data_IF_158690327324
#
_entry.id   IF_158690327324
#
_cell.length_a   1.000
_cell.length_b   1.000
_cell.length_c   1.000
_cell.angle_alpha   90.00
_cell.angle_beta   90.00
_cell.angle_gamma   90.00
#
_symmetry.space_group_name_H-M   'P 1'
#
loop_
_entity.id
_entity.type
_entity.pdbx_description
1 polymer ?
#
# COMPACT_ATOMS: atom_id res chain seq x y z
N UNK A 1 10.55 2.20 32.20
CA UNK A 1 11.21 3.24 31.26
C UNK A 1 9.25 3.48 30.90
N UNK A 2 8.38 4.54 30.82
CA UNK A 2 7.53 4.52 30.42
C UNK A 2 7.57 5.01 28.91
N UNK A 3 6.59 4.58 27.78
CA UNK A 3 5.90 4.59 26.55
C UNK A 3 6.31 6.28 26.00
N UNK A 4 6.08 7.20 26.80
CA UNK A 4 6.25 8.84 27.08
C UNK A 4 7.96 8.85 26.44
N UNK A 5 8.76 8.24 27.34
CA UNK A 5 10.37 8.35 27.69
C UNK A 5 11.07 7.90 26.37
N UNK A 6 10.16 7.16 25.24
CA UNK A 6 11.03 6.60 24.35
C UNK A 6 11.53 7.82 23.61
N UNK A 7 12.42 8.12 22.91
CA UNK A 7 13.45 9.16 22.12
C UNK A 7 12.73 8.85 20.56
N UNK A 8 11.28 9.74 20.19
CA UNK A 8 11.07 9.63 18.97
C UNK A 8 11.43 9.88 17.62
N UNK A 9 11.43 9.64 16.53
CA UNK A 9 11.98 9.80 15.18
C UNK A 9 11.53 11.80 14.85
N UNK A 10 13.10 12.34 14.71
CA UNK A 10 12.88 13.56 13.99
C UNK A 10 12.25 14.32 13.23
N UNK A 11 10.98 13.73 12.92
CA UNK A 11 10.23 14.43 11.52
C UNK A 11 9.81 15.33 11.18
N UNK A 12 10.91 16.61 11.92
CA UNK A 12 10.61 17.65 11.63
C UNK A 12 11.79 18.59 11.28
N UNK A 13 12.81 17.49 11.56
CA UNK A 13 13.91 16.98 10.46
C UNK A 13 14.14 17.79 8.74
N UNK A 14 14.40 19.01 8.57
CA UNK A 14 14.30 19.23 7.28
C UNK A 14 14.79 18.13 6.41
N UNK A 15 14.54 17.66 5.05
CA UNK A 15 14.76 16.56 4.15
C UNK A 15 16.30 17.70 3.63
N UNK A 16 17.54 16.75 3.38
CA UNK A 16 19.28 17.38 2.76
C UNK A 16 18.66 17.03 1.42
N UNK A 17 19.02 17.68 0.75
CA UNK A 17 18.97 17.53 -0.79
C UNK A 17 19.82 16.76 -1.16
N UNK A 18 19.71 15.48 -1.91
CA UNK A 18 20.58 14.62 -2.57
C UNK A 18 22.15 14.74 -2.53
N UNK A 19 23.10 14.26 -1.79
CA UNK A 19 24.36 14.73 -2.44
C UNK A 19 24.78 14.25 -3.29
N UNK A 20 25.65 15.42 -3.93
CA UNK A 20 26.12 14.69 -5.64
C UNK A 20 26.70 13.60 -6.03
N UNK A 21 27.72 13.50 -5.06
CA UNK A 21 28.59 12.13 -4.84
C UNK A 21 27.96 10.77 -4.57
N UNK A 22 26.81 10.93 -4.49
CA UNK A 22 25.98 9.88 -3.80
C UNK A 22 25.15 9.42 -5.41
N UNK A 23 24.86 10.15 -6.18
CA UNK A 23 24.28 10.10 -7.54
C UNK A 23 24.88 8.79 -8.42
N UNK A 24 26.15 9.26 -8.98
CA UNK A 24 26.95 8.10 -9.26
C UNK A 24 26.68 6.40 -8.91
N UNK A 25 26.79 6.67 -7.52
CA UNK A 25 26.51 5.05 -7.05
C UNK A 25 25.16 5.13 -7.48
N UNK A 26 24.20 5.57 -7.17
CA UNK A 26 23.04 5.35 -7.59
C UNK A 26 22.57 4.30 -8.72
N UNK A 27 23.16 5.16 -9.62
CA UNK A 27 23.35 4.98 -11.07
C UNK A 27 24.09 3.27 -11.34
N UNK A 28 25.02 3.68 -11.03
CA UNK A 28 25.87 2.29 -10.38
C UNK A 28 25.13 1.08 -10.23
N UNK A 29 24.12 1.24 -9.28
CA UNK A 29 23.32 0.04 -8.47
C UNK A 29 22.00 -0.22 -9.37
N UNK A 30 21.57 0.68 -10.30
CA UNK A 30 20.25 0.75 -10.80
C UNK A 30 20.53 -0.05 -12.17
N UNK A 31 21.24 0.80 -13.10
CA UNK A 31 21.36 0.46 -14.58
C UNK A 31 21.71 -0.64 -14.90
N UNK A 32 22.57 -1.69 -14.30
CA UNK A 32 22.40 -3.43 -14.34
C UNK A 32 21.43 -4.06 -14.17
N UNK A 33 20.69 -3.82 -13.36
CA UNK A 33 19.26 -4.39 -12.80
C UNK A 33 18.26 -3.74 -13.97
N UNK A 34 18.27 -2.38 -14.27
CA UNK A 34 17.51 -2.35 -15.45
C UNK A 34 17.87 -2.99 -16.76
N UNK A 35 18.74 -3.01 -16.96
CA UNK A 35 19.07 -3.59 -18.42
C UNK A 35 19.27 -5.52 -18.18
N UNK A 36 19.53 -6.43 -17.37
CA UNK A 36 18.94 -7.40 -16.73
C UNK A 36 17.64 -7.88 -16.94
N UNK A 37 16.87 -6.87 -17.03
CA UNK A 37 15.50 -7.16 -16.83
C UNK A 37 15.23 -6.61 -18.27
N UNK A 38 15.92 -5.98 -18.90
CA UNK A 38 15.83 -5.40 -20.15
C UNK A 38 14.42 -4.85 -20.68
N UNK A 39 14.63 -3.89 -19.24
CA UNK A 39 13.60 -2.90 -19.22
C UNK A 39 12.73 -1.57 -20.38
N UNK A 40 12.00 -1.82 -20.85
CA UNK A 40 11.20 -0.66 -21.97
C UNK A 40 11.15 0.49 -21.44
N UNK A 41 11.53 1.61 -20.87
CA UNK A 41 11.18 2.96 -20.42
C UNK A 41 10.54 3.50 -21.38
N UNK A 42 8.76 3.93 -21.25
CA UNK A 42 8.23 4.50 -22.50
C UNK A 42 8.14 6.22 -21.68
N UNK A 43 8.03 7.32 -22.66
CA UNK A 43 7.52 8.95 -22.15
C UNK A 43 6.40 9.18 -22.86
N UNK A 44 5.30 8.89 -22.34
CA UNK A 44 4.32 9.93 -22.81
C UNK A 44 4.19 11.18 -22.33
N UNK A 45 4.00 12.82 -23.68
CA UNK A 45 3.82 13.83 -22.99
C UNK A 45 4.85 14.34 -22.35
N UNK A 46 6.09 13.96 -22.18
CA UNK A 46 7.18 14.26 -21.61
C UNK A 46 8.08 15.26 -21.99
N UNK A 47 8.04 15.85 -23.09
CA UNK A 47 8.64 16.51 -24.06
C UNK A 47 8.80 17.95 -23.21
N UNK A 48 10.05 18.63 -22.90
CA UNK A 48 10.10 20.04 -22.14
C UNK A 48 9.87 19.83 -20.82
N UNK A 49 9.38 18.52 -20.02
CA UNK A 49 9.29 18.83 -18.72
C UNK A 49 10.22 18.38 -17.82
N UNK A 50 10.96 19.36 -16.87
CA UNK A 50 12.11 19.58 -16.39
C UNK A 50 11.80 19.66 -14.67
N UNK A 51 11.99 19.00 -13.93
CA UNK A 51 11.92 18.92 -12.44
C UNK A 51 11.70 20.76 -11.99
N UNK A 52 11.26 21.17 -10.91
CA UNK A 52 10.18 20.03 -9.89
C UNK A 52 9.38 19.46 -10.47
N UNK A 53 8.86 18.11 -10.48
CA UNK A 53 7.33 17.52 -10.28
C UNK A 53 7.52 16.57 -9.42
N UNK A 54 6.05 15.91 -9.51
CA UNK A 54 5.55 14.98 -8.42
C UNK A 54 5.05 13.45 -9.12
N UNK A 55 6.02 12.91 -8.98
CA UNK A 55 6.31 11.78 -9.58
C UNK A 55 5.54 10.69 -8.78
N UNK A 56 4.30 9.63 -9.02
CA UNK A 56 3.59 8.89 -8.79
C UNK A 56 3.86 7.61 -8.96
N UNK A 57 3.98 6.81 -8.43
CA UNK A 57 4.70 5.68 -9.01
C UNK A 57 3.78 4.31 -8.50
N UNK A 58 3.60 3.35 -9.59
CA UNK A 58 3.02 1.86 -8.81
C UNK A 58 3.79 1.14 -7.76
N UNK A 59 3.15 0.37 -6.97
CA UNK A 59 4.54 -0.30 -6.13
C UNK A 59 4.34 -1.77 -5.79
N UNK A 60 5.02 -2.73 -6.75
CA UNK A 60 4.85 -4.00 -6.23
C UNK A 60 6.46 -4.92 -6.40
N UNK A 61 7.44 -4.29 -6.41
CA UNK A 61 8.97 -5.37 -6.05
C UNK A 61 9.94 -3.72 -5.67
N UNK A 62 10.91 -4.46 -5.25
CA UNK A 62 12.47 -3.64 -5.24
C UNK A 62 12.50 -3.02 -6.16
N UNK A 63 12.64 -3.80 -7.39
CA UNK A 63 13.05 -2.87 -8.38
C UNK A 63 12.25 -1.91 -9.05
N UNK A 64 11.34 -1.30 -8.71
CA UNK A 64 10.54 -0.37 -8.69
C UNK A 64 11.56 1.20 -8.46
N UNK A 65 12.69 1.32 -7.47
CA UNK A 65 13.12 2.19 -7.36
C UNK A 65 14.73 2.52 -8.36
N UNK A 66 14.99 1.27 -8.90
CA UNK A 66 15.83 0.89 -9.85
C UNK A 66 15.70 1.47 -11.17
N UNK A 67 14.75 1.29 -11.20
CA UNK A 67 13.45 1.72 -12.98
C UNK A 67 13.42 2.93 -12.65
N UNK A 68 12.99 3.82 -11.42
CA UNK A 68 12.42 4.90 -11.20
C UNK A 68 13.80 5.75 -11.22
N UNK A 69 15.33 5.20 -10.94
CA UNK A 69 16.41 6.15 -10.99
C UNK A 69 16.46 6.26 -12.22
N UNK A 70 16.76 5.45 -13.35
CA UNK A 70 16.49 5.16 -15.20
C UNK A 70 15.78 6.15 -15.50
N UNK A 71 14.35 6.40 -15.22
CA UNK A 71 13.41 6.34 -16.31
C UNK A 71 13.78 8.22 -15.82
N UNK A 72 13.80 8.35 -14.88
CA UNK A 72 14.15 9.98 -14.07
C UNK A 72 15.49 10.69 -14.77
N UNK A 73 16.21 9.87 -14.81
CA UNK A 73 17.76 10.04 -15.13
C UNK A 73 17.99 11.38 -16.14
N UNK A 74 19.11 12.44 -15.61
CA UNK A 74 19.87 12.39 -15.23
C UNK A 74 19.48 12.87 -13.35
N UNK A 75 18.45 13.45 -13.32
CA UNK A 75 17.27 13.92 -12.10
C UNK A 75 17.53 13.82 -10.49
N UNK A 76 17.79 14.10 -9.93
CA UNK A 76 17.47 13.81 -8.28
C UNK A 76 16.38 13.31 -8.13
N UNK A 77 15.90 12.34 -7.29
CA UNK A 77 15.12 11.46 -6.84
C UNK A 77 14.78 11.52 -5.51
N UNK A 78 13.73 12.13 -4.86
CA UNK A 78 13.61 12.43 -3.56
C UNK A 78 12.50 11.63 -2.37
N UNK A 79 12.63 10.57 -2.40
CA UNK A 79 11.78 9.83 -2.30
C UNK A 79 10.70 10.07 -0.79
N UNK A 80 10.07 9.60 -0.45
CA UNK A 80 8.89 9.26 0.64
C UNK A 80 9.26 7.72 1.33
N UNK A 81 9.84 7.75 2.41
CA UNK A 81 10.22 6.31 2.84
C UNK A 81 9.78 6.23 4.42
N UNK A 82 8.99 5.15 4.16
CA UNK A 82 8.43 4.33 5.46
C UNK A 82 9.71 3.96 6.55
N UNK A 83 9.39 4.75 8.05
CA UNK A 83 9.96 4.66 9.08
C UNK A 83 11.13 3.33 9.30
N UNK A 84 10.70 1.97 8.69
CA UNK A 84 10.88 0.61 8.29
C UNK A 84 12.94 1.01 7.67
N UNK A 85 12.31 1.57 6.78
CA UNK A 85 13.55 1.69 5.64
C UNK A 85 14.65 2.62 6.56
N UNK A 86 14.34 3.39 7.21
CA UNK A 86 15.19 4.22 7.99
C UNK A 86 16.08 3.45 9.36
N UNK A 87 15.64 2.09 9.34
CA UNK A 87 16.10 1.58 10.81
C UNK A 87 17.98 1.00 10.40
N UNK A 88 18.85 1.53 11.28
CA UNK A 88 20.14 1.49 10.62
C UNK A 88 20.35 2.28 10.32
N UNK A 89 19.91 3.27 9.03
CA UNK A 89 20.80 3.95 7.84
C UNK A 89 19.62 5.32 7.69
N UNK A 90 19.30 6.07 8.81
CA UNK A 90 18.94 6.73 9.07
C UNK A 90 19.89 8.05 8.30
N UNK A 91 21.21 7.92 8.01
CA UNK A 91 22.28 9.51 8.04
C UNK A 91 21.82 9.01 6.47
N UNK A 92 22.37 7.52 6.23
CA UNK A 92 22.22 7.42 4.81
C UNK A 92 21.03 8.00 3.86
N UNK A 93 20.03 7.86 4.12
CA UNK A 93 18.84 7.74 3.93
C UNK A 93 18.41 9.49 3.83
N UNK A 94 18.65 10.21 4.90
CA UNK A 94 18.62 11.73 4.72
C UNK A 94 19.39 12.04 3.75
N UNK A 95 20.64 11.58 3.65
CA UNK A 95 21.69 12.24 2.43
C UNK A 95 21.33 11.78 1.10
N UNK A 96 20.58 10.95 0.49
CA UNK A 96 20.16 10.64 -0.52
C UNK A 96 19.16 11.11 -1.17
N UNK A 97 18.54 12.40 0.11
CA UNK A 97 17.14 12.66 -0.31
C UNK A 97 16.03 12.32 0.59
N UNK A 98 15.98 11.16 1.13
CA UNK A 98 14.47 10.72 1.70
C UNK A 98 13.92 11.33 2.56
N UNK A 99 12.44 11.48 2.42
CA UNK A 99 11.53 12.21 3.74
C UNK A 99 11.24 11.12 4.33
N UNK A 100 11.50 10.79 5.49
CA UNK A 100 10.76 9.86 6.50
C UNK A 100 9.02 9.92 6.77
N UNK A 101 8.69 8.69 6.37
CA UNK A 101 6.93 8.56 6.63
C UNK A 101 6.08 7.95 7.66
N UNK A 102 5.42 7.86 7.85
CA UNK A 102 4.72 6.70 8.57
C UNK A 102 3.21 6.41 7.83
N UNK A 103 3.23 5.83 7.36
CA UNK A 103 2.39 4.72 6.53
C UNK A 103 0.76 5.22 7.23
N UNK A 104 -0.37 5.50 6.44
CA UNK A 104 -1.66 5.93 6.43
C UNK A 104 -1.61 7.06 7.28
N UNK A 105 -0.93 7.68 7.72
CA UNK A 105 -1.23 9.32 8.51
C UNK A 105 -1.11 10.49 8.40
N UNK A 106 -2.21 11.38 8.69
CA UNK A 106 -2.03 12.31 8.12
C UNK A 106 -1.11 13.10 8.36
N UNK A 107 0.15 13.62 7.87
CA UNK A 107 1.17 14.56 8.41
C UNK A 107 1.21 15.13 7.45
N UNK A 108 1.35 16.68 8.16
CA UNK A 108 1.08 18.24 7.58
C UNK A 108 3.19 18.61 7.31
N UNK A 109 3.70 17.76 8.18
CA UNK A 109 5.10 17.85 8.19
C UNK A 109 5.72 17.49 7.08
N UNK A 110 5.14 16.12 6.08
CA UNK A 110 5.61 15.68 4.84
C UNK A 110 5.11 17.15 4.00
N UNK A 111 3.95 17.34 4.03
CA UNK A 111 3.92 18.29 2.83
C UNK A 111 4.67 19.54 2.80
N UNK A 112 5.07 20.19 3.91
CA UNK A 112 6.29 20.78 4.28
C UNK A 112 7.83 20.46 3.44
N UNK A 113 7.90 19.62 3.68
CA UNK A 113 9.27 18.74 3.28
C UNK A 113 9.06 18.77 2.07
N UNK A 114 7.93 18.03 1.25
CA UNK A 114 7.40 18.20 -0.20
C UNK A 114 7.51 19.43 -0.90
N UNK A 115 7.00 20.93 -0.58
CA UNK A 115 7.21 22.10 -0.63
C UNK A 115 8.98 22.07 -0.86
N UNK A 116 9.69 22.25 -0.25
CA UNK A 116 10.93 22.64 -0.09
C UNK A 116 11.74 21.75 -0.96
N UNK A 117 11.36 20.48 -1.62
CA UNK A 117 12.05 19.35 -2.13
C UNK A 117 11.53 20.21 -3.29
N UNK A 118 10.41 20.33 -3.94
CA UNK A 118 9.67 21.67 -5.32
C UNK A 118 10.49 22.77 -5.17
N UNK A 119 10.93 23.50 -3.89
CA UNK A 119 11.52 24.45 -4.02
C UNK A 119 13.28 24.15 -4.50
N UNK A 120 13.62 23.38 -4.28
CA UNK A 120 14.98 23.30 -4.76
C UNK A 120 14.90 22.79 -6.58
N UNK A 121 14.09 22.42 -6.94
CA UNK A 121 14.13 22.10 -8.47
C UNK A 121 14.27 20.65 -8.67
N UNK A 122 13.97 19.65 -7.85
CA UNK A 122 14.47 18.17 -7.24
C UNK A 122 12.61 17.41 -7.90
N UNK A 123 12.77 16.43 -8.19
CA UNK A 123 11.19 15.38 -8.26
C UNK A 123 11.04 15.63 -6.79
N UNK A 124 10.30 15.17 -7.16
CA UNK A 124 9.05 13.91 -5.40
C UNK A 124 8.87 12.65 -5.58
N UNK A 125 9.49 12.00 -5.11
CA UNK A 125 8.87 10.69 -5.46
C UNK A 125 8.14 9.89 -4.34
N UNK A 126 6.51 9.72 -5.16
CA UNK A 126 5.83 9.11 -4.10
C UNK A 126 5.08 8.04 -4.73
N UNK A 127 4.95 6.79 -3.86
CA UNK A 127 3.99 5.30 -4.06
C UNK A 127 2.46 5.59 -3.36
N UNK A 128 1.55 6.48 -3.67
CA UNK A 128 0.76 6.84 -3.41
C UNK A 128 -0.15 5.49 -2.50
N UNK A 129 -0.06 4.28 -3.32
CA UNK A 129 -0.42 2.95 -2.74
C UNK A 129 -0.03 2.81 -1.43
N UNK A 130 0.91 3.07 -0.56
CA UNK A 130 2.05 3.19 0.49
C UNK A 130 2.55 1.48 0.99
N UNK A 131 2.16 0.77 -0.03
CA UNK A 131 2.30 -0.65 0.16
C UNK A 131 2.91 -1.47 -1.23
N UNK A 132 3.23 -2.58 -1.07
CA UNK A 132 3.75 -3.90 -2.19
C UNK A 132 2.29 -3.89 -2.69
N UNK A 133 1.80 -3.71 -3.97
CA UNK A 133 0.21 -4.78 -4.21
C UNK A 133 0.16 -6.40 -3.82
N UNK A 134 -0.56 -6.94 -3.15
CA UNK A 134 -1.13 -8.24 -2.62
C UNK A 134 -1.15 -8.30 -3.86
N UNK A 135 -1.95 -8.44 -4.99
CA UNK A 135 -2.30 -8.95 -5.97
C UNK A 135 -1.59 -8.96 -7.39
N UNK A 136 -0.96 -8.00 -7.54
CA UNK A 136 -0.29 -7.25 -8.79
C UNK A 136 -1.25 -6.58 -9.54
N UNK A 137 -2.27 -6.25 -9.03
CA UNK A 137 -3.43 -4.71 -9.00
C UNK A 137 -3.49 -3.69 -8.44
N UNK A 138 -4.22 -2.61 -8.69
CA UNK A 138 -3.81 -1.31 -7.82
C UNK A 138 -4.66 -1.02 -6.45
N UNK A 139 -4.18 -0.92 -5.68
CA UNK A 139 -4.66 -0.43 -4.45
C UNK A 139 -5.54 0.96 -4.12
N UNK A 140 -6.09 1.19 -3.09
CA UNK A 140 -6.97 2.00 -3.34
C UNK A 140 -5.58 3.19 -2.81
N UNK A 141 -6.30 4.56 -3.57
CA UNK A 141 -5.35 5.85 -3.57
C UNK A 141 -6.28 6.30 -2.34
N UNK A 142 -5.37 7.59 -1.94
CA UNK A 142 -5.89 8.54 -0.65
C UNK A 142 -6.55 9.51 -1.84
N UNK A 143 -7.55 9.82 -1.12
CA UNK A 143 -8.53 11.12 -2.02
C UNK A 143 -7.88 12.25 -1.85
N UNK A 144 -7.02 12.30 -0.90
CA UNK A 144 -5.83 13.37 -0.29
C UNK A 144 -5.15 14.01 -2.06
N UNK A 145 -4.98 12.88 -2.14
CA UNK A 145 -3.32 13.37 -3.32
C UNK A 145 -3.78 14.69 -4.44
N UNK A 146 -5.30 14.64 -4.88
CA UNK A 146 -5.64 15.77 -5.68
C UNK A 146 -5.30 17.02 -4.89
N UNK A 147 -5.89 17.69 -3.64
CA UNK A 147 -5.42 18.38 -2.54
C UNK A 147 -4.00 18.23 -2.04
N UNK A 148 -3.45 17.34 -2.10
CA UNK A 148 -1.58 17.55 -2.55
C UNK A 148 -1.33 18.17 -3.52
N UNK A 149 -1.85 17.63 -4.94
CA UNK A 149 -1.37 18.21 -5.84
C UNK A 149 -1.82 19.63 -6.21
N UNK A 150 -2.56 20.18 -5.87
CA UNK A 150 -3.17 21.62 -6.14
C UNK A 150 -2.60 22.43 -4.45
N UNK A 151 -2.25 21.61 -3.70
CA UNK A 151 -1.37 22.72 -2.79
C UNK A 151 0.73 22.72 -3.22
N UNK A 152 0.96 21.67 -4.12
CA UNK A 152 2.36 21.47 -4.20
C UNK A 152 2.13 22.68 -5.71
N UNK A 153 1.44 23.16 -6.63
CA UNK A 153 1.32 23.70 -7.74
C UNK A 153 2.90 23.50 -8.68
N UNK A 154 3.01 22.32 -8.63
CA UNK A 154 4.23 22.01 -9.79
C UNK A 154 3.19 20.40 -10.87
N UNK A 155 3.72 19.98 -12.06
CA UNK A 155 3.24 18.93 -12.53
C UNK A 155 2.87 17.95 -12.25
N UNK A 156 2.52 16.66 -12.49
CA UNK A 156 2.29 15.40 -11.93
C UNK A 156 2.01 14.64 -13.27
N UNK A 157 3.55 13.58 -12.60
CA UNK A 157 3.64 12.53 -13.24
C UNK A 157 3.51 11.07 -13.29
N UNK A 158 3.88 10.40 -13.67
CA UNK A 158 3.01 9.01 -13.39
C UNK A 158 4.22 8.13 -13.92
N UNK A 159 4.94 6.86 -13.19
CA UNK A 159 5.39 5.71 -13.63
C UNK A 159 5.17 4.51 -13.24
N UNK A 160 4.58 4.00 -14.63
CA UNK A 160 3.52 2.88 -14.17
C UNK A 160 4.64 1.66 -14.94
N UNK A 161 4.77 0.77 -13.99
CA UNK A 161 5.63 -0.91 -14.20
C UNK A 161 4.47 -1.40 -14.59
N UNK A 162 4.92 -2.50 -15.09
CA UNK A 162 4.51 -3.82 -15.65
C UNK A 162 5.54 -5.07 -15.50
N UNK A 163 5.34 -6.25 -15.47
CA UNK A 163 5.86 -7.25 -15.38
C UNK A 163 6.73 -7.23 -13.38
N UNK A 164 6.86 -6.61 -12.57
CA UNK A 164 7.54 -6.23 -11.44
C UNK A 164 6.87 -7.04 -10.38
N UNK A 165 4.94 -7.38 -10.35
CA UNK A 165 5.15 -8.07 -9.65
C UNK A 165 5.21 -9.56 -9.54
N UNK A 166 4.96 -10.03 -11.01
CA UNK A 166 4.79 -11.33 -11.52
C UNK A 166 6.50 -12.17 -11.37
N UNK A 167 7.39 -10.88 -11.41
CA UNK A 167 8.53 -11.06 -11.15
C UNK A 167 9.22 -11.42 -9.99
N UNK A 168 8.54 -11.13 -8.68
CA UNK A 168 8.57 -10.76 -7.45
C UNK A 168 8.04 -10.58 -6.66
N UNK A 169 6.27 -11.29 -6.36
CA UNK A 169 5.32 -10.86 -5.66
C UNK A 169 5.50 -10.67 -4.07
N UNK A 170 4.72 -9.70 -3.48
CA UNK A 170 4.70 -9.50 -1.96
C UNK A 170 5.28 -10.22 -1.24
N UNK A 171 4.23 -11.32 -1.67
CA UNK A 171 4.09 -12.91 -0.82
C UNK A 171 5.05 -13.91 -1.05
N UNK A 172 6.03 -13.34 -2.31
CA UNK A 172 7.71 -14.43 -2.72
C UNK A 172 8.72 -13.36 -3.27
N UNK A 173 9.04 -13.13 -2.24
CA UNK A 173 10.52 -12.17 -2.74
C UNK A 173 11.38 -12.36 -3.48
N UNK A 174 11.17 -13.71 -3.81
CA UNK A 174 12.19 -14.12 -4.83
C UNK A 174 12.73 -13.72 -6.17
N UNK A 175 13.65 -13.64 -6.96
CA UNK A 175 13.62 -12.68 -8.33
C UNK A 175 13.81 -13.94 -9.41
N UNK A 176 12.78 -13.72 -10.03
CA UNK A 176 12.44 -14.88 -11.03
C UNK A 176 12.66 -14.45 -12.25
N UNK A 177 13.74 -13.38 -12.73
CA UNK A 177 14.47 -12.96 -13.50
C UNK A 177 13.70 -12.23 -15.01
N UNK A 178 12.06 -12.06 -14.79
CA UNK A 178 11.49 -11.61 -15.99
C UNK A 178 11.87 -10.63 -16.55
N UNK A 179 12.29 -11.23 -17.74
CA UNK A 179 12.53 -9.99 -18.98
C UNK A 179 11.30 -9.13 -19.86
N UNK A 180 11.88 -8.30 -20.69
CA UNK A 180 10.73 -7.25 -21.03
C UNK A 180 10.02 -6.47 -20.32
N UNK A 181 10.58 -6.53 -19.13
CA UNK A 181 8.79 -5.20 -18.35
C UNK A 181 9.50 -4.13 -18.59
N UNK A 182 7.71 -3.49 -18.67
CA UNK A 182 7.78 -2.34 -19.25
C UNK A 182 7.79 -0.98 -18.16
N UNK A 183 7.69 0.01 -18.50
CA UNK A 183 7.84 0.80 -17.49
C UNK A 183 7.42 2.18 -18.34
N UNK A 184 5.67 3.00 -18.01
CA UNK A 184 5.19 3.95 -18.67
C UNK A 184 5.20 5.37 -18.13
N UNK A 185 6.29 5.98 -18.59
CA UNK A 185 6.87 7.56 -17.56
C UNK A 185 5.75 8.85 -18.37
N UNK A 186 4.80 9.20 -17.76
CA UNK A 186 3.56 9.91 -18.53
C UNK A 186 3.29 11.21 -17.48
N UNK A 187 3.38 11.88 -18.21
CA UNK A 187 2.66 13.57 -18.02
C UNK A 187 1.32 13.17 -17.84
N UNK A 188 0.02 13.36 -16.37
CA UNK A 188 -1.02 13.46 -15.89
C UNK A 188 -1.86 15.00 -15.79
N UNK A 189 -1.01 15.34 -15.46
CA UNK A 189 -1.48 17.07 -14.95
C UNK A 189 -0.43 18.05 -15.41
N UNK A 190 -0.13 18.96 -16.12
CA UNK A 190 0.49 20.12 -16.48
C UNK A 190 0.35 21.19 -15.59
N UNK A 191 1.37 22.00 -15.41
CA UNK A 191 1.42 23.14 -14.42
C UNK A 191 0.22 24.01 -14.58
N UNK A 192 -0.62 24.24 -15.91
CA UNK A 192 -1.61 24.76 -16.37
C UNK A 192 -2.66 24.35 -16.26
N UNK A 193 -2.72 23.34 -16.24
CA UNK A 193 -3.81 22.31 -15.77
C UNK A 193 -4.03 22.22 -14.24
N UNK A 194 -3.05 22.45 -13.23
CA UNK A 194 -3.67 22.06 -12.17
C UNK A 194 -4.49 23.45 -11.85
N UNK A 195 -4.10 24.47 -11.74
CA UNK A 195 -4.89 25.73 -11.25
C UNK A 195 -6.77 25.86 -12.30
N UNK A 196 -6.78 24.98 -12.91
CA UNK A 196 -8.11 24.65 -13.80
C UNK A 196 -8.99 23.50 -13.56
N UNK A 197 -8.50 22.54 -13.13
CA UNK A 197 -8.88 21.70 -12.97
C UNK A 197 -9.27 21.69 -11.25
N UNK A 198 -10.03 20.93 -10.76
CA UNK A 198 -10.71 20.86 -9.27
C UNK A 198 -9.83 19.38 -8.90
N UNK A 199 -9.90 19.42 -7.43
CA UNK A 199 -9.09 17.86 -7.04
C UNK A 199 -9.49 16.83 -7.21
N UNK A 200 -10.54 16.53 -7.65
CA UNK A 200 -11.66 15.36 -8.03
C UNK A 200 -11.31 14.90 -9.63
N UNK A 201 -11.02 16.05 -10.14
CA UNK A 201 -10.58 15.89 -11.73
C UNK A 201 -9.38 14.96 -11.44
N UNK A 202 -8.37 15.68 -10.79
CA UNK A 202 -6.99 15.36 -11.07
C UNK A 202 -7.07 14.04 -10.00
N UNK A 203 -7.43 13.33 -8.93
CA UNK A 203 -8.05 12.46 -8.31
C UNK A 203 -8.14 11.17 -9.22
N UNK A 204 -9.15 11.19 -10.41
CA UNK A 204 -9.90 10.58 -11.25
C UNK A 204 -8.71 10.03 -12.28
N UNK A 205 -7.51 11.35 -13.21
CA UNK A 205 -6.53 11.43 -13.84
C UNK A 205 -5.86 10.38 -12.97
N UNK A 206 -5.47 10.83 -11.86
CA UNK A 206 -4.43 9.40 -10.89
C UNK A 206 -4.94 8.03 -11.00
N UNK A 207 -6.04 7.89 -10.45
CA UNK A 207 -7.03 6.33 -10.07
C UNK A 207 -6.45 6.11 -11.64
N UNK A 208 -7.25 6.84 -12.67
CA UNK A 208 -7.62 6.27 -14.31
C UNK A 208 -6.02 5.55 -14.54
N UNK A 209 -5.09 6.28 -14.08
CA UNK A 209 -3.18 5.98 -14.59
C UNK A 209 -2.83 4.85 -13.93
N UNK A 210 -3.26 4.55 -12.54
CA UNK A 210 -3.27 3.78 -11.82
C UNK A 210 -3.91 1.95 -12.45
N UNK A 211 -4.47 2.14 -13.17
CA UNK A 211 -5.23 1.21 -13.33
C UNK A 211 -4.43 0.28 -14.04
N UNK A 212 -3.32 -1.19 -13.24
CA UNK A 212 -3.11 -2.33 -14.15
C UNK A 212 -3.09 -3.35 -13.34
N UNK A 213 -2.87 -4.21 -14.19
CA UNK A 213 -2.99 -5.79 -13.66
C UNK A 213 -1.50 -6.53 -14.39
N UNK A 214 -0.77 -6.97 -13.74
CA UNK A 214 0.76 -8.14 -14.08
C UNK A 214 0.24 -8.93 -14.23
N UNK A 215 -0.06 -10.13 -14.01
CA UNK A 215 -0.87 -11.32 -14.60
C UNK A 215 -1.46 -10.68 -15.70
N UNK A 216 -2.68 -9.72 -16.34
CA UNK A 216 -3.30 -10.07 -17.62
C UNK A 216 -1.98 -9.73 -18.66
N UNK A 217 -1.21 -8.63 -18.12
CA UNK A 217 0.05 -8.23 -18.75
C UNK A 217 1.23 -9.54 -19.23
N UNK A 218 1.61 -10.39 -18.09
CA UNK A 218 1.82 -11.16 -18.44
C UNK A 218 1.26 -12.37 -19.92
N UNK A 219 0.23 -12.42 -19.28
CA UNK A 219 -0.52 -13.18 -20.39
C UNK A 219 -0.29 -13.04 -21.28
N UNK A 220 -0.88 -11.63 -21.54
CA UNK A 220 -0.63 -10.64 -22.95
C UNK A 220 0.25 -10.64 -23.89
N UNK A 221 1.27 -10.47 -23.31
CA UNK A 221 3.16 -10.41 -23.44
C UNK A 221 3.24 -11.73 -23.45
N UNK A 222 2.71 -12.60 -23.22
CA UNK A 222 3.11 -14.31 -23.25
C UNK A 222 4.54 -14.38 -22.16
N UNK A 223 5.00 -13.75 -21.42
CA UNK A 223 5.67 -13.71 -20.59
C UNK A 223 5.67 -14.88 -19.72
N UNK A 224 6.62 -15.92 -20.43
CA UNK A 224 6.73 -17.55 -19.54
C UNK A 224 7.60 -17.57 -18.46
N UNK A 225 7.16 -17.53 -17.41
CA UNK A 225 7.40 -17.83 -15.59
C UNK A 225 8.03 -19.03 -15.24
N UNK A 226 9.00 -19.91 -15.95
CA UNK A 226 9.19 -20.97 -15.28
C UNK A 226 9.56 -21.46 -13.78
N UNK A 227 9.92 -20.33 -13.18
CA UNK A 227 10.06 -20.66 -11.15
C UNK A 227 9.50 -22.00 -10.99
N UNK A 228 9.66 -22.46 -10.08
CA UNK A 228 9.28 -23.75 -9.58
C UNK A 228 8.51 -23.56 -8.43
N UNK A 229 8.28 -22.57 -7.89
CA UNK A 229 8.04 -22.52 -6.50
C UNK A 229 6.96 -21.13 -6.35
N UNK A 230 6.95 -20.63 -8.02
CA UNK A 230 5.66 -19.91 -8.49
C UNK A 230 4.11 -19.94 -7.64
N UNK A 231 4.03 -20.41 -7.35
CA UNK A 231 2.56 -20.48 -6.28
C UNK A 231 2.94 -20.59 -4.88
N UNK A 232 4.23 -20.84 -4.40
CA UNK A 232 4.73 -20.75 -3.27
C UNK A 232 4.49 -19.40 -2.26
N UNK A 233 3.24 -19.25 -1.41
CA UNK A 233 3.03 -18.07 -0.62
C UNK A 233 2.06 -17.55 -1.40
N UNK A 234 1.27 -17.85 -1.85
CA UNK A 234 -0.22 -17.39 -2.70
C UNK A 234 -1.35 -17.85 -1.85
N UNK A 235 -1.31 -18.78 -0.81
CA UNK A 235 -2.48 -18.86 -0.45
C UNK A 235 -2.42 -17.74 0.73
N UNK A 236 -1.46 -16.72 1.24
CA UNK A 236 -1.41 -16.11 2.19
C UNK A 236 -2.48 -14.52 1.32
N UNK A 237 -1.98 -14.78 0.21
CA UNK A 237 -3.34 -13.38 -0.49
C UNK A 237 -4.69 -14.45 -0.76
N UNK A 238 -4.91 -15.42 -1.21
CA UNK A 238 -5.88 -16.35 -1.50
C UNK A 238 -6.37 -17.00 -0.23
N UNK A 239 -6.69 -16.51 1.11
CA UNK A 239 -6.93 -17.00 2.10
C UNK A 239 -8.12 -17.98 2.22
N UNK A 240 -9.09 -17.89 1.63
CA UNK A 240 -10.63 -18.08 1.32
C UNK A 240 -10.75 -19.41 0.03
N UNK A 241 -11.43 -20.74 0.63
CA UNK A 241 -11.41 -21.05 -0.53
C UNK A 241 -13.02 -21.17 -1.37
N UNK A 242 -12.77 -20.63 -2.87
CA UNK A 242 -14.03 -20.59 -3.54
C UNK A 242 -14.86 -22.00 -3.74
N UNK A 243 -14.35 -22.70 -3.67
CA UNK A 243 -15.55 -24.17 -3.44
C UNK A 243 -15.82 -24.40 -2.43
N UNK A 244 -15.48 -24.41 -1.37
CA UNK A 244 -16.22 -24.44 -0.10
C UNK A 244 -16.70 -23.57 1.28
N UNK A 245 -15.92 -21.87 0.98
CA UNK A 245 -16.00 -21.15 1.13
C UNK A 245 -15.30 -20.99 2.36
N UNK A 246 -14.71 -21.92 3.47
CA UNK A 246 -13.64 -22.25 4.35
C UNK A 246 -12.60 -20.95 3.69
N UNK A 247 -12.48 -20.30 5.35
CA UNK A 247 -11.53 -19.09 5.33
C UNK A 247 -10.02 -20.20 5.99
N UNK A 248 -9.04 -19.42 5.69
CA UNK A 248 -7.71 -19.46 6.70
C UNK A 248 -7.29 -21.09 6.65
N UNK A 249 -7.64 -22.16 5.54
CA UNK A 249 -7.38 -23.33 5.25
C UNK A 249 -6.54 -23.71 3.74
N UNK A 250 -6.59 -22.82 3.30
CA UNK A 250 -5.69 -22.33 1.87
C UNK A 250 -3.74 -22.52 2.09
N UNK A 251 -3.19 -23.43 1.56
CA UNK A 251 -1.83 -23.90 1.80
C UNK A 251 -1.50 -23.64 0.23
N UNK A 252 -0.38 -23.45 0.33
CA UNK A 252 0.61 -23.00 -1.36
C UNK A 252 2.05 -23.75 -0.93
N UNK A 253 2.15 -24.60 -2.24
CA UNK A 253 3.46 -25.01 -2.24
C UNK A 253 4.13 -25.35 -3.48
N UNK A 254 5.48 -24.80 -4.22
CA UNK A 254 5.99 -25.11 -5.40
C UNK A 254 4.68 -24.13 -6.69
N UNK A 255 4.15 -25.29 -7.57
CA UNK A 255 3.21 -24.68 -8.27
C UNK A 255 1.49 -24.65 -7.92
N UNK A 256 1.89 -25.35 -6.60
CA UNK A 256 0.33 -25.68 -6.25
C UNK A 256 -0.48 -24.71 -5.61
N UNK A 257 -1.51 -24.49 -5.08
CA UNK A 257 -2.40 -24.15 -4.35
C UNK A 257 -3.47 -25.61 -3.74
N UNK A 258 -4.07 -25.39 -2.54
CA UNK A 258 -5.11 -26.22 -2.14
C UNK A 258 -5.83 -25.89 -0.86
N UNK A 259 -6.95 -26.39 -0.74
CA UNK A 259 -7.86 -25.94 0.30
C UNK A 259 -7.70 -27.54 1.41
N UNK A 260 -6.93 -27.74 2.46
CA UNK A 260 -7.21 -28.62 3.15
C UNK A 260 -8.39 -29.10 4.05
N UNK A 261 -9.50 -28.35 3.66
CA UNK A 261 -10.96 -28.41 4.20
C UNK A 261 -11.47 -29.33 3.03
N UNK A 262 -12.03 -29.20 2.03
CA UNK A 262 -12.42 -29.57 0.84
C UNK A 262 -11.41 -30.39 0.22
N UNK A 263 -10.03 -30.31 0.46
CA UNK A 263 -9.48 -30.66 -0.85
C UNK A 263 -8.95 -30.31 -2.38
N UNK A 264 -9.72 -29.53 -2.77
CA UNK A 264 -9.45 -29.18 -3.78
C UNK A 264 -7.95 -28.39 -4.06
N UNK A 265 -7.52 -28.92 -5.47
CA UNK A 265 -6.22 -28.65 -5.52
C UNK A 265 -6.39 -27.59 -7.08
N UNK A 266 -5.46 -26.56 -7.31
CA UNK A 266 -5.28 -25.60 -8.37
C UNK A 266 -3.77 -25.91 -8.47
N UNK A 267 -3.44 -25.31 -9.81
CA UNK A 267 -2.01 -25.67 -10.29
C UNK A 267 -2.12 -23.98 -10.80
N UNK A 268 -0.99 -23.43 -10.88
CA UNK A 268 -0.80 -22.39 -11.51
C UNK A 268 0.24 -22.09 -12.79
N UNK A 269 -0.03 -22.11 -13.81
CA UNK A 269 0.73 -22.17 -14.93
C UNK A 269 2.06 -20.92 -15.32
N UNK A 270 2.65 -21.16 -16.14
CA UNK A 270 4.21 -20.54 -15.93
C UNK A 270 3.53 -18.97 -16.93
N UNK A 271 2.58 -18.73 -16.89
CA UNK A 271 1.72 -17.85 -17.84
C UNK A 271 0.93 -17.13 -16.50
N UNK A 272 0.82 -17.32 -15.33
CA UNK A 272 0.40 -16.87 -13.81
C UNK A 272 -1.33 -17.38 -14.12
N UNK A 273 -1.77 -18.06 -14.74
CA UNK A 273 -3.35 -18.84 -14.67
C UNK A 273 -3.60 -20.07 -13.29
N UNK A 274 -4.61 -19.74 -12.61
CA UNK A 274 -5.10 -20.96 -11.86
C UNK A 274 -5.83 -21.55 -12.63
N UNK A 275 -5.29 -23.20 -12.58
CA UNK A 275 -6.39 -24.46 -12.95
C UNK A 275 -6.58 -25.46 -12.27
N UNK A 276 -7.98 -25.89 -11.54
CA UNK A 276 -8.36 -26.67 -10.70
C UNK A 276 -7.61 -28.13 -11.35
N UNK A 277 -7.42 -29.12 -10.72
CA UNK A 277 -6.51 -29.91 -11.08
C UNK A 277 -7.61 -31.08 -11.25
N UNK A 278 -8.96 -30.57 -10.25
CA UNK A 278 -10.19 -31.61 -10.88
C UNK A 278 -11.64 -31.10 -10.89
N UNK A 279 -12.34 -30.70 -11.63
CA UNK A 279 -13.46 -30.43 -11.11
C UNK A 279 -13.55 -28.71 -11.85
N UNK A 280 -14.81 -28.42 -11.80
CA UNK A 280 -14.27 -26.48 -12.08
C UNK A 280 -13.40 -25.29 -11.91
N UNK A 281 -12.75 -24.88 -12.70
CA UNK A 281 -12.05 -23.45 -12.21
C UNK A 281 -13.01 -22.66 -12.02
N UNK A 282 -12.65 -21.96 -10.77
CA UNK A 282 -13.87 -20.82 -10.05
C UNK A 282 -12.91 -19.75 -10.76
N UNK A 283 -11.70 -19.43 -10.53
CA UNK A 283 -10.92 -18.23 -10.65
C UNK A 283 -9.85 -18.64 -11.65
N UNK A 284 -9.89 -18.79 -12.66
CA UNK A 284 -8.26 -18.90 -13.40
C UNK A 284 -6.95 -17.55 -13.44
N UNK A 285 -7.91 -16.16 -12.59
CA UNK A 285 -7.26 -14.93 -13.06
C UNK A 285 -7.14 -14.92 -11.59
N UNK A 286 -5.82 -14.77 -10.75
CA UNK A 286 -6.04 -14.44 -9.53
C UNK A 286 -6.44 -13.46 -9.03
N UNK A 287 -6.68 -12.34 -9.75
CA UNK A 287 -6.72 -10.84 -9.04
C UNK A 287 -8.51 -11.05 -8.84
N UNK A 288 -8.97 -11.90 -9.80
CA UNK A 288 -10.66 -12.44 -10.10
C UNK A 288 -11.11 -13.10 -8.37
N UNK A 289 -9.81 -13.55 -7.63
CA UNK A 289 -10.19 -14.68 -6.40
C UNK A 289 -9.91 -13.61 -5.53
N UNK A 290 -9.00 -12.56 -5.56
CA UNK A 290 -8.88 -11.98 -4.84
C UNK A 290 -10.28 -11.39 -4.00
N UNK A 291 -10.47 -10.13 -5.46
CA UNK A 291 -11.39 -9.04 -5.78
C UNK A 291 -12.55 -10.24 -4.79
N UNK A 292 -13.01 -11.65 -5.39
CA UNK A 292 -14.30 -12.03 -4.68
C UNK A 292 -14.00 -12.49 -3.13
N UNK A 293 -12.69 -12.40 -2.45
CA UNK A 293 -12.38 -12.65 -1.29
C UNK A 293 -13.00 -10.98 -0.45
N UNK A 294 -12.47 -9.74 -1.13
CA UNK A 294 -13.36 -8.51 -0.98
C UNK A 294 -14.75 -8.71 -0.77
N UNK A 295 -15.22 -8.97 -1.77
CA UNK A 295 -17.09 -9.45 -1.61
C UNK A 295 -17.32 -9.90 -0.52
N UNK A 296 -16.28 -10.97 -0.35
CA UNK A 296 -16.99 -12.00 1.39
C UNK A 296 -16.90 -10.83 2.45
N UNK A 297 -15.62 -10.11 2.59
CA UNK A 297 -15.37 -9.10 3.22
C UNK A 297 -16.53 -7.59 3.89
N UNK A 298 -16.72 -7.77 2.45
CA UNK A 298 -17.58 -6.54 2.61
C UNK A 298 -19.34 -7.18 2.54
N UNK A 299 -19.72 -7.99 2.43
CA UNK A 299 -21.09 -8.79 2.64
C UNK A 299 -20.75 -9.08 4.48
N UNK A 300 -19.79 -9.19 4.93
CA UNK A 300 -19.31 -9.27 6.74
C UNK A 300 -19.77 -8.11 7.12
N UNK A 301 -18.84 -6.89 6.79
CA UNK A 301 -18.88 -5.32 6.84
C UNK A 301 -20.26 -5.03 7.10
N UNK A 302 -20.88 -4.91 5.88
CA UNK A 302 -22.41 -4.51 5.63
C UNK A 302 -23.54 -4.92 6.25
N UNK A 303 -23.50 -6.42 6.88
CA UNK A 303 -23.93 -7.37 7.41
C UNK A 303 -23.59 -6.74 8.89
N UNK A 304 -22.49 -5.92 9.16
CA UNK A 304 -22.27 -5.77 10.87
C UNK A 304 -21.43 -7.07 11.44
N UNK A 305 -21.14 -8.20 10.90
CA UNK A 305 -20.98 -9.49 11.46
C UNK A 305 -19.45 -9.59 11.69
N UNK A 306 -18.74 -8.52 11.18
CA UNK A 306 -16.86 -8.42 10.60
C UNK A 306 -16.77 -8.25 12.26
N UNK A 307 -16.07 -9.08 12.91
CA UNK A 307 -14.78 -8.98 13.79
C UNK A 307 -13.94 -10.09 14.19
N UNK A 308 -12.33 -9.13 13.82
CA UNK A 308 -11.42 -10.01 14.42
C UNK A 308 -10.96 -9.88 15.93
N UNK A 309 -10.13 -10.45 16.24
CA UNK A 309 -9.77 -10.57 17.98
C UNK A 309 -8.54 -11.33 18.11
N UNK A 310 -7.72 -11.03 18.73
CA UNK A 310 -6.55 -11.79 19.05
C UNK A 310 -5.62 -11.13 20.11
N UNK A 311 -5.09 -12.16 21.08
CA UNK A 311 -3.69 -11.59 21.84
C UNK A 311 -2.48 -11.81 20.67
N UNK A 312 -1.89 -10.52 20.74
CA UNK A 312 -0.67 -10.32 20.05
C UNK A 312 0.55 -9.83 20.66
N UNK A 313 1.61 -10.45 20.26
CA UNK A 313 2.58 -9.77 20.52
C UNK A 313 3.36 -8.54 20.04
N UNK A 314 3.41 -7.20 20.56
CA UNK A 314 3.84 -5.89 19.60
C UNK A 314 5.00 -5.43 20.13
N UNK A 315 5.57 -4.83 18.63
CA UNK A 315 7.15 -4.25 18.37
C UNK A 315 6.41 -2.82 18.26
N UNK A 316 7.14 -2.09 18.88
CA UNK A 316 6.95 -0.55 18.36
C UNK A 316 8.32 0.13 17.93
N UNK A 317 8.18 0.27 16.85
CA UNK A 317 8.82 1.31 15.53
C UNK A 317 9.02 2.89 16.13
N UNK A 318 9.67 3.35 17.06
CA UNK A 318 9.44 4.54 17.50
C UNK A 318 10.82 5.67 16.75
N UNK A 319 11.59 5.18 16.13
CA UNK A 319 12.99 5.77 15.82
C UNK A 319 13.82 4.86 14.85
N UNK A 320 14.63 5.05 13.96
CA UNK A 320 15.70 4.78 13.35
C UNK A 320 16.67 3.72 14.15
N UNK A 321 16.53 3.66 15.30
CA UNK A 321 17.53 2.56 16.15
C UNK A 321 16.97 0.85 15.95
N UNK A 322 15.82 0.91 15.82
CA UNK A 322 14.74 -0.32 15.41
C UNK A 322 13.63 -0.59 16.32
N UNK A 323 13.09 -1.54 16.85
CA UNK A 323 11.99 -2.03 17.25
C UNK A 323 12.09 -2.09 18.87
N UNK A 324 11.42 -1.51 19.53
CA UNK A 324 11.31 -1.96 20.56
C UNK A 324 10.34 -2.83 21.44
N UNK A 325 10.20 -4.38 22.15
CA UNK A 325 9.56 -5.02 21.99
C UNK A 325 8.61 -4.67 23.42
N UNK A 326 7.53 -4.72 23.13
CA UNK A 326 6.27 -3.83 24.39
C UNK A 326 5.89 -5.46 25.12
N UNK A 327 6.12 -6.36 24.24
CA UNK A 327 5.17 -7.70 24.65
C UNK A 327 3.87 -8.37 24.20
N UNK A 328 3.13 -8.34 25.26
CA UNK A 328 1.60 -8.96 24.67
C UNK A 328 0.59 -7.97 25.25
N UNK A 329 -0.29 -7.95 24.20
CA UNK A 329 -1.28 -7.52 24.55
C UNK A 329 -2.69 -8.03 23.59
N UNK A 330 -3.79 -7.21 23.53
CA UNK A 330 -5.03 -7.60 22.79
C UNK A 330 -5.50 -6.86 21.43
N UNK A 331 -5.58 -7.46 20.26
CA UNK A 331 -5.81 -6.34 19.37
C UNK A 331 -7.52 -6.69 18.86
N UNK A 332 -8.41 -6.21 18.74
CA UNK A 332 -9.79 -5.63 18.31
C UNK A 332 -9.83 -5.14 16.97
N UNK A 333 -10.39 -5.76 15.80
CA UNK A 333 -10.84 -4.91 14.52
C UNK A 333 -12.13 -4.99 14.34
N UNK A 334 -13.16 -3.90 14.88
CA UNK A 334 -14.43 -4.40 14.25
C UNK A 334 -14.82 -3.22 13.48
N UNK A 335 -16.54 -2.84 13.60
CA UNK A 335 -17.31 -1.63 12.56
C UNK A 335 -16.45 -0.59 13.29
N UNK A 336 -16.13 -0.49 14.74
CA UNK A 336 -15.31 0.89 14.78
C UNK A 336 -13.86 1.36 14.33
N UNK A 337 -13.33 0.06 13.91
CA UNK A 337 -11.73 0.54 13.61
C UNK A 337 -11.06 -0.47 14.51
N UNK A 338 -9.63 -0.69 14.73
CA UNK A 338 -8.84 -0.50 15.58
C UNK A 338 -8.96 -0.36 16.99
N UNK A 339 -8.52 -1.00 18.00
CA UNK A 339 -8.23 -1.07 19.63
C UNK A 339 -7.29 -1.97 19.67
N UNK A 340 -5.91 -1.36 20.15
CA UNK A 340 -5.19 -2.51 20.70
C UNK A 340 -4.80 -2.17 21.99
N UNK A 341 -4.75 -2.73 22.88
CA UNK A 341 -4.74 -2.49 24.26
C UNK A 341 -3.38 -3.36 24.83
N UNK A 342 -2.48 -3.11 25.91
CA UNK A 342 -1.60 -3.98 26.53
C UNK A 342 -0.52 -3.08 27.47
N UNK A 343 0.18 -3.09 28.19
CA UNK A 343 0.98 -3.04 28.92
C UNK A 343 2.29 -2.76 28.93
N UNK A 344 3.17 -1.96 29.02
CA UNK A 344 4.59 -1.90 28.98
C UNK A 344 5.47 -1.48 30.33
N UNK A 345 6.09 -2.39 30.99
CA UNK A 345 6.96 -1.89 32.03
C UNK A 345 5.92 -1.34 33.59
N UNK A 346 4.66 -2.23 33.72
CA UNK A 346 4.06 -1.85 34.58
C UNK A 346 3.10 -0.70 34.00
N UNK A 347 2.88 -0.39 32.91
CA UNK A 347 2.47 1.02 32.65
C UNK A 347 1.23 0.86 31.42
N UNK A 348 -0.04 0.82 31.59
CA UNK A 348 -1.01 0.15 30.40
C UNK A 348 -0.90 1.26 29.35
N UNK A 349 -0.77 0.82 28.04
CA UNK A 349 -1.19 1.30 26.90
C UNK A 349 -2.21 1.15 25.95
N UNK A 350 -3.00 2.17 25.34
CA UNK A 350 -3.85 1.76 24.22
C UNK A 350 -3.95 2.68 22.89
N UNK A 351 -4.38 2.00 21.89
CA UNK A 351 -3.96 2.87 20.21
C UNK A 351 -5.12 2.49 19.51
N UNK A 352 -5.81 3.17 19.26
CA UNK A 352 -7.28 3.61 18.80
C UNK A 352 -6.65 4.24 17.44
N UNK A 353 -7.82 3.78 16.53
CA UNK A 353 -8.11 4.74 14.93
C UNK A 353 -8.92 3.66 14.44
N UNK A 354 -9.90 4.73 14.65
CA UNK A 354 -11.55 4.84 14.25
C UNK A 354 -11.04 4.40 12.47
N UNK A 355 -12.00 3.48 12.00
CA UNK A 355 -12.32 2.67 10.63
C UNK A 355 -12.96 4.17 9.70
N UNK A 356 -13.61 5.30 10.14
CA UNK A 356 -13.47 6.30 9.24
C UNK A 356 -11.84 7.01 9.11
N UNK A 357 -11.04 6.84 9.98
CA UNK A 357 -9.74 7.50 9.75
C UNK A 357 -8.63 6.83 9.15
N UNK A 358 -8.89 6.08 8.78
CA UNK A 358 -7.93 5.18 8.20
C UNK A 358 -8.35 4.06 7.11
N UNK A 359 -8.00 4.66 5.80
CA UNK A 359 -8.46 4.42 4.53
C UNK A 359 -7.75 3.25 4.19
N UNK A 360 -6.53 2.39 4.76
CA UNK A 360 -6.19 1.44 4.31
C UNK A 360 -5.33 0.35 5.70
N UNK A 361 -4.83 -0.58 5.76
CA UNK A 361 -3.76 -0.59 6.73
C UNK A 361 -2.60 -1.41 5.96
N UNK A 362 -0.92 -1.26 6.77
CA UNK A 362 0.03 -1.93 6.20
C UNK A 362 0.07 -3.18 6.87
N UNK A 363 0.15 -4.41 5.89
CA UNK A 363 0.14 -5.59 6.73
C UNK A 363 1.71 -6.18 6.00
N UNK A 364 2.12 -7.43 6.26
CA UNK A 364 3.32 -8.13 5.99
C UNK A 364 3.16 -9.35 6.27
N UNK A 365 3.90 -10.37 5.23
CA UNK A 365 3.93 -11.90 5.40
C UNK A 365 4.72 -12.35 6.03
N UNK A 366 5.00 -12.69 6.83
CA UNK A 366 6.30 -13.42 7.59
C UNK A 366 7.49 -12.10 7.92
N UNK A 367 7.11 -11.26 8.41
CA UNK A 367 7.96 -9.52 8.48
C UNK A 367 9.28 -10.22 9.36
N UNK A 368 10.77 -10.07 8.75
CA UNK A 368 11.90 -10.60 9.23
C UNK A 368 12.31 -11.60 9.64
N UNK A 369 11.19 -12.87 9.51
CA UNK A 369 11.10 -13.90 9.97
C UNK A 369 10.92 -13.95 11.44
N UNK A 370 10.49 -13.14 11.92
CA UNK A 370 10.59 -13.22 13.74
C UNK A 370 9.07 -13.96 14.12
N UNK A 371 8.11 -13.49 13.96
CA UNK A 371 6.80 -13.71 14.46
C UNK A 371 5.50 -14.06 13.76
N UNK A 372 5.69 -14.51 12.33
CA UNK A 372 4.78 -14.65 11.01
C UNK A 372 4.28 -13.31 11.16
N UNK A 373 3.35 -13.58 10.25
CA UNK A 373 2.46 -12.01 10.20
C UNK A 373 2.05 -11.26 10.69
N UNK A 374 1.92 -10.19 10.57
CA UNK A 374 1.91 -9.14 10.83
C UNK A 374 0.71 -7.85 10.91
N UNK A 375 0.37 -7.08 11.09
CA UNK A 375 -0.55 -5.87 11.37
C UNK A 375 0.68 -4.54 11.41
N UNK A 376 0.86 -3.64 10.89
CA UNK A 376 1.32 -2.63 10.87
C UNK A 376 0.33 -1.01 11.01
N UNK A 377 0.10 -0.82 12.57
CA UNK A 377 -0.62 0.39 12.68
C UNK A 377 0.23 1.37 13.18
N UNK A 378 0.19 2.60 12.12
CA UNK A 378 1.01 4.07 12.93
C UNK A 378 0.06 5.30 13.26
N UNK A 379 0.77 5.35 14.09
CA UNK A 379 0.54 7.35 14.58
C UNK A 379 1.23 8.52 14.32
N UNK A 380 1.17 9.55 14.32
CA UNK A 380 2.38 10.38 13.79
C UNK A 380 3.78 10.09 14.78
N UNK A 381 3.56 9.80 16.12
CA UNK A 381 5.10 9.28 16.91
C UNK A 381 5.77 8.17 17.23
N UNK A 382 4.10 6.78 16.38
CA UNK A 382 4.86 5.91 16.89
C UNK A 382 3.90 4.60 15.48
N UNK A 383 4.98 3.58 15.45
CA UNK A 383 4.25 2.58 14.11
C UNK A 383 4.67 1.17 15.30
N UNK A 384 3.36 0.33 15.24
CA UNK A 384 3.25 -0.76 16.05
C UNK A 384 3.06 -1.84 14.86
N UNK A 385 4.25 -2.98 15.35
CA UNK A 385 4.08 -3.98 14.38
C UNK A 385 3.24 -5.64 15.42
N UNK A 386 2.37 -5.76 15.10
CA UNK A 386 1.17 -6.34 15.74
C UNK A 386 1.27 -7.61 15.18
N UNK A 387 1.37 -8.76 16.23
CA UNK A 387 1.51 -9.96 15.54
C UNK A 387 0.27 -10.77 16.07
N UNK A 388 -0.51 -11.32 16.01
CA UNK A 388 -1.81 -12.41 16.13
C UNK A 388 -1.55 -13.61 16.13
N UNK A 389 -1.55 -14.04 17.54
CA UNK A 389 -1.45 -15.37 17.79
C UNK A 389 -1.98 -16.45 17.59
N UNK A 390 -3.22 -16.12 17.61
CA UNK A 390 -4.49 -17.05 16.59
C UNK A 390 -3.98 -17.80 15.51
N UNK A 391 -4.04 -19.40 15.12
CA UNK A 391 -3.43 -20.13 13.97
C UNK A 391 -4.78 -19.67 12.73
N UNK A 392 -6.21 -19.24 13.18
CA UNK A 392 -7.05 -19.34 12.28
C UNK A 392 -7.28 -17.42 12.07
N UNK A 393 -5.89 -16.79 10.94
CA UNK A 393 -6.37 -15.63 10.67
C UNK A 393 -6.09 -15.38 9.62
N UNK A 394 -6.35 -14.11 8.74
CA UNK A 394 -5.24 -13.80 7.54
C UNK A 394 -5.00 -12.02 7.58
N UNK A 395 -4.04 -11.31 7.43
CA UNK A 395 -3.71 -10.63 7.30
C UNK A 395 -4.00 -9.58 6.32
N UNK A 396 -4.39 -10.00 4.97
CA UNK A 396 -5.06 -9.90 4.03
C UNK A 396 -6.58 -9.76 4.14
N UNK A 397 -7.08 -10.58 4.84
CA UNK A 397 -8.56 -10.41 5.13
C UNK A 397 -8.72 -8.56 6.07
N UNK A 398 -7.85 -8.71 7.11
CA UNK A 398 -8.18 -7.48 7.85
C UNK A 398 -7.36 -6.15 7.06
N UNK A 399 -6.35 -6.57 6.10
CA UNK A 399 -6.71 -5.56 5.11
C UNK A 399 -7.55 -5.09 4.02
N UNK A 400 -8.08 -5.98 3.75
CA UNK A 400 -9.52 -6.20 3.06
C UNK A 400 -10.67 -5.32 3.80
N UNK A 401 -10.45 -5.76 4.71
CA UNK A 401 -11.83 -5.41 5.77
C UNK A 401 -11.73 -3.57 6.18
N UNK A 402 -10.68 -3.54 6.20
CA UNK A 402 -10.22 -2.13 6.58
C UNK A 402 -10.86 -1.25 5.63
N UNK A 403 -10.15 -0.97 4.25
CA UNK A 403 -10.56 -0.81 3.11
C UNK A 403 -12.10 -0.43 3.30
N UNK A 404 -12.65 -1.80 3.42
CA UNK A 404 -14.59 -1.81 3.02
C UNK A 404 -15.17 -1.41 4.40
N UNK A 405 -14.63 -1.18 5.72
CA UNK A 405 -15.18 -0.58 6.83
C UNK A 405 -15.02 1.09 6.71
N UNK A 406 -13.77 1.45 5.71
CA UNK A 406 -13.25 2.95 5.38
C UNK A 406 -14.66 3.52 4.50
N UNK A 407 -15.02 2.59 3.66
CA UNK A 407 -16.07 2.86 3.00
C UNK A 407 -17.09 2.94 3.40
N UNK A 408 -17.50 1.91 4.72
CA UNK A 408 -18.74 1.78 5.12
C UNK A 408 -18.97 3.26 5.59
N UNK A 409 -17.97 3.59 6.64
CA UNK A 409 -18.21 4.61 7.65
C UNK A 409 -18.57 5.88 6.84
N UNK A 410 -18.34 5.95 5.39
CA UNK A 410 -18.41 6.99 4.97
C UNK A 410 -19.78 7.26 3.96
N UNK A 411 -20.07 6.17 3.57
CA UNK A 411 -21.40 6.06 2.91
C UNK A 411 -22.95 6.47 3.95
N UNK A 412 -22.56 5.66 5.16
CA UNK A 412 -23.05 6.00 6.47
C UNK A 412 -23.28 7.64 6.99
N UNK A 413 -21.96 7.94 7.21
CA UNK A 413 -21.75 9.39 7.29
C UNK A 413 -22.49 10.58 6.30
N UNK A 414 -22.38 10.13 5.21
CA UNK A 414 -23.28 11.24 3.71
C UNK A 414 -24.87 10.74 4.19
N UNK A 415 -24.84 9.26 4.46
CA UNK A 415 -26.98 9.16 4.43
C UNK A 415 -26.77 9.97 5.54
N UNK A 416 -26.50 9.98 6.51
CA UNK A 416 -26.68 10.97 7.84
C UNK A 416 -26.65 12.54 7.33
N UNK A 417 -25.66 12.78 6.72
CA UNK A 417 -25.48 13.97 6.48
C UNK A 417 -26.51 14.80 5.35
N UNK A 418 -27.00 13.66 4.86
CA UNK A 418 -28.59 14.38 3.84
C UNK A 418 -29.86 13.83 4.57
N UNK A 419 -30.09 13.22 5.32
CA UNK A 419 -31.02 13.22 6.71
C UNK A 419 -31.15 14.28 7.11
N UNK A 420 -29.84 14.97 7.90
CA UNK A 420 -29.99 16.22 8.67
C UNK A 420 -30.52 17.29 7.61
N UNK A 421 -30.23 17.59 6.10
CA UNK A 421 -30.22 18.61 5.54
C UNK A 421 -31.64 18.25 5.33
N UNK A 422 -32.28 17.50 5.26
CA UNK A 422 -33.76 16.92 4.81
C UNK A 422 -34.84 16.97 6.06
N UNK A 423 -34.18 17.08 7.41
CA UNK A 423 -34.89 16.91 8.79
C UNK A 423 -35.60 18.48 9.28
N UNK A 424 -34.23 19.68 8.83
CA UNK A 424 -34.04 21.15 8.92
C UNK A 424 -35.44 21.45 8.40
N UNK A 425 -35.78 20.93 7.58
CA UNK A 425 -37.28 22.24 6.42
C UNK A 425 -38.25 22.40 7.17
N UNK A 426 -39.14 21.56 7.80
CA UNK A 426 -40.22 22.16 8.45
C UNK A 426 -40.61 22.28 9.38
N UNK A 427 -40.36 23.44 9.65
CA UNK A 427 -40.70 24.11 11.17
C UNK A 427 -41.37 25.48 11.33
N UNK A 428 -42.13 26.25 10.38
CA UNK A 428 -42.81 27.11 10.58
C UNK A 428 -44.52 27.07 10.44
N UNK A 429 -45.21 27.27 11.53
CA UNK A 429 -46.07 26.95 12.35
C UNK A 429 -46.70 28.05 11.98
N UNK A 430 -47.47 28.36 10.90
CA UNK A 430 -48.39 29.20 10.59
C UNK A 430 -49.52 28.92 11.39
N UNK A 431 -50.13 29.73 12.71
CA UNK A 431 -50.72 29.80 13.33
C UNK A 431 -51.51 30.75 13.11
N UNK A 432 -52.56 30.56 12.32
CA UNK A 432 -53.58 31.54 11.76
C UNK A 432 -54.74 32.43 12.89
N UNK A 433 -54.30 33.62 12.91
CA UNK A 433 -55.55 34.58 13.61
C UNK A 433 -56.80 34.20 12.69
N UNK A 434 -57.91 34.07 13.29
CA UNK A 434 -59.52 34.25 13.24
C UNK A 434 -60.05 33.43 14.02
#
# INVERSE_FOLDING_TARGET
>A
MHLSDIKRFDMLKKPIRQRHFLRPLTWLLSYPAVLAHRVKITKIGMHGIKPPYLLLCNHNSFIDFKVTTVAIFPHRANYLVAIDGFIGREWLLRNVGCICKRKFTNDTVMVRHMKKVADNGDVIVLYPEARYSLCGTNAILPESLGKLVKLLKIPVVSLIMHGHHVNSPFWNLKDRGVKHMEAVLAQLVSKDEIDLLDHNEINDRINTAFKYDDFAWQREKKIRIDYPERAKGLHKVLYQCPACYTQYRMMSEGIKLWCEHCKKEWNMSEYGELTAVEGATEFSHIPDWYEWEREQVRREVENGSYRFESDVTVDSLPNAKGFIHLGNGKLTHDMKGFLLEGEYEGSPYSVSISSRALYSCHIEYNYLGKHGDCIDLNTLTDTYYIYPKCSEFSVTKIALATEELYKFSRTQSSAAAVKRTLGTGDGVSATSRL
#
